data_IF_168894296447
#
_entry.id   IF_168894296447
#
_cell.length_a   1.000
_cell.length_b   1.000
_cell.length_c   1.000
_cell.angle_alpha   90.00
_cell.angle_beta   90.00
_cell.angle_gamma   90.00
#
_symmetry.space_group_name_H-M   'P 1'
#
loop_
_entity.id
_entity.type
_entity.pdbx_description
1 polymer ?
#
# COMPACT_ATOMS: atom_id res chain seq x y z
N UNK A 1 9.37 -0.11 -13.15
CA UNK A 1 9.37 0.60 -11.68
C UNK A 1 10.15 0.59 -10.59
N UNK A 2 11.38 0.45 -9.81
CA UNK A 2 11.93 0.25 -8.32
C UNK A 2 11.14 0.09 -7.42
N UNK A 3 11.32 -0.94 -6.76
CA UNK A 3 10.45 -1.49 -5.62
C UNK A 3 10.34 -0.29 -4.13
N UNK A 4 11.69 0.18 -4.06
CA UNK A 4 12.06 1.54 -3.10
C UNK A 4 11.95 2.57 -3.35
N UNK A 5 11.50 3.14 -4.29
CA UNK A 5 10.56 4.22 -4.88
C UNK A 5 9.51 3.95 -4.39
N UNK A 6 8.51 3.21 -5.14
CA UNK A 6 7.04 2.09 -4.51
C UNK A 6 7.15 2.02 -3.26
N UNK A 7 8.06 1.52 -2.56
CA UNK A 7 8.03 1.84 -0.32
C UNK A 7 7.97 2.94 -0.32
N UNK A 8 9.02 3.87 -0.52
CA UNK A 8 8.60 5.00 0.24
C UNK A 8 7.30 6.11 -0.41
N UNK A 9 6.69 5.73 -1.39
CA UNK A 9 5.56 6.20 -1.40
C UNK A 9 4.41 5.67 -0.99
N UNK A 10 4.37 4.55 -0.70
CA UNK A 10 3.33 3.81 -0.12
C UNK A 10 3.50 4.05 1.22
N UNK A 11 4.70 4.41 1.72
CA UNK A 11 4.77 4.81 3.24
C UNK A 11 4.12 6.48 3.64
N UNK A 12 4.34 7.21 2.71
CA UNK A 12 3.70 8.99 2.01
C UNK A 12 2.30 9.03 2.55
N UNK A 13 1.92 7.87 1.60
CA UNK A 13 0.36 8.02 1.31
C UNK A 13 -0.35 6.80 2.24
N UNK A 14 0.39 6.45 3.38
CA UNK A 14 -0.37 5.78 4.50
C UNK A 14 -0.18 6.71 5.48
N UNK A 15 1.11 7.28 5.83
CA UNK A 15 1.10 8.57 6.31
C UNK A 15 0.07 9.56 6.15
N UNK A 16 -0.42 10.29 5.30
CA UNK A 16 -1.62 11.19 4.66
C UNK A 16 -2.75 10.66 5.35
N UNK A 17 -3.12 9.26 5.32
CA UNK A 17 -4.69 8.31 5.92
C UNK A 17 -4.48 8.48 7.29
N UNK A 18 -3.22 8.06 7.28
CA UNK A 18 -3.42 8.01 9.39
C UNK A 18 -3.62 9.29 9.46
N UNK A 19 -2.92 10.53 8.98
CA UNK A 19 -2.97 12.10 9.85
C UNK A 19 -4.26 12.87 9.54
N UNK A 20 -4.56 12.12 8.23
CA UNK A 20 -6.50 12.58 8.12
C UNK A 20 -7.70 11.93 8.85
N UNK A 21 -6.98 11.05 9.25
CA UNK A 21 -7.27 9.99 10.34
C UNK A 21 -7.65 10.12 11.91
N UNK A 22 -6.71 10.90 11.74
CA UNK A 22 -6.26 11.71 13.09
C UNK A 22 -5.55 10.23 14.28
N UNK A 23 -5.22 9.47 13.53
CA UNK A 23 -3.77 8.64 13.99
C UNK A 23 -2.39 9.11 13.69
N UNK A 24 -1.54 8.61 14.23
CA UNK A 24 -0.13 8.48 14.25
C UNK A 24 0.08 7.82 13.24
N UNK A 25 1.11 8.50 12.13
CA UNK A 25 1.47 8.24 11.38
C UNK A 25 3.03 8.23 11.36
N UNK A 26 3.48 8.97 12.46
CA UNK A 26 4.83 9.08 12.38
C UNK A 26 6.00 7.80 12.53
N UNK A 27 5.72 6.63 12.69
CA UNK A 27 6.60 5.86 12.79
C UNK A 27 6.55 4.41 11.46
N UNK A 28 5.71 4.96 11.09
CA UNK A 28 5.47 4.30 9.50
C UNK A 28 6.76 3.77 8.37
N UNK A 29 7.31 2.69 8.62
CA UNK A 29 8.29 1.91 7.86
C UNK A 29 7.85 1.03 7.05
N UNK A 30 8.91 0.21 6.57
CA UNK A 30 8.90 -0.92 5.13
C UNK A 30 8.49 -2.29 5.75
N UNK A 31 8.74 -2.45 7.13
CA UNK A 31 8.67 -3.90 7.74
C UNK A 31 7.03 -3.47 8.59
N UNK A 32 6.02 -2.48 8.18
CA UNK A 32 4.90 -2.06 9.12
C UNK A 32 3.75 -3.25 8.10
N UNK A 33 3.33 -4.01 8.65
CA UNK A 33 2.30 -4.61 8.24
C UNK A 33 0.70 -3.69 8.44
N UNK A 34 0.23 -3.26 6.82
CA UNK A 34 -1.13 -2.29 7.30
C UNK A 34 -2.27 -2.61 8.00
N UNK A 35 -2.36 -3.65 7.50
CA UNK A 35 -3.90 -4.60 8.44
C UNK A 35 -3.63 -4.51 9.55
N UNK A 36 -2.68 -4.88 10.17
CA UNK A 36 -2.22 -5.07 11.46
C UNK A 36 -1.62 -4.28 12.56
N UNK A 37 -0.60 -2.99 12.33
CA UNK A 37 -0.37 -1.95 12.49
C UNK A 37 -0.88 -0.93 12.55
N UNK A 38 -1.22 -0.51 11.82
CA UNK A 38 -2.11 0.76 11.57
C UNK A 38 -3.58 0.48 11.86
N UNK A 39 -3.58 1.71 12.58
CA UNK A 39 -5.22 1.86 13.87
C UNK A 39 -5.65 2.62 12.70
N UNK A 40 -7.16 1.52 12.87
CA UNK A 40 -8.33 2.35 11.81
C UNK A 40 -8.12 1.27 10.33
N UNK A 41 -7.01 1.19 9.49
CA UNK A 41 -6.99 0.74 8.77
C UNK A 41 -7.69 -0.84 8.06
N UNK A 42 -8.47 -0.52 7.33
CA UNK A 42 -9.69 -1.93 7.27
C UNK A 42 -10.03 -1.23 5.98
N UNK A 43 -11.28 -2.28 5.67
CA UNK A 43 -12.08 -2.76 4.51
C UNK A 43 -12.04 -1.50 3.43
N UNK A 44 -12.65 -0.32 3.95
CA UNK A 44 -12.69 1.41 3.34
C UNK A 44 -11.29 1.89 3.10
N UNK A 45 -10.53 1.66 3.70
CA UNK A 45 -8.93 2.09 3.46
C UNK A 45 -7.64 1.83 2.91
N UNK A 46 -7.75 0.60 2.76
CA UNK A 46 -6.93 -0.31 1.48
C UNK A 46 -7.31 0.15 0.21
N UNK A 47 -8.41 0.24 -0.40
CA UNK A 47 -8.58 0.37 -1.49
C UNK A 47 -8.44 2.18 -1.64
N UNK A 48 -8.77 3.01 -0.93
CA UNK A 48 -8.38 4.36 -0.86
C UNK A 48 -6.41 4.46 -1.12
N UNK A 49 -5.85 3.93 -0.27
CA UNK A 49 -4.39 3.97 -0.52
C UNK A 49 -4.12 3.63 -1.59
N UNK A 50 -4.30 1.79 -2.22
CA UNK A 50 -3.83 1.59 -3.94
C UNK A 50 -4.15 3.28 -4.58
N UNK A 51 -5.79 3.44 -4.47
CA UNK A 51 -6.27 5.01 -5.43
C UNK A 51 -5.06 6.13 -5.22
N UNK A 52 -4.70 6.62 -4.27
CA UNK A 52 -3.90 7.41 -3.87
C UNK A 52 -2.11 7.00 -4.41
N UNK A 53 -1.72 5.82 -4.15
CA UNK A 53 -0.56 5.38 -4.67
C UNK A 53 -0.14 5.43 -6.36
N UNK A 54 -1.95 5.21 -6.79
CA UNK A 54 -1.94 4.65 -8.40
C UNK A 54 -1.58 6.68 -8.80
N UNK A 55 -2.58 6.91 -8.28
CA UNK A 55 -2.40 8.72 -8.58
C UNK A 55 -1.00 9.28 -8.62
N UNK A 56 -0.64 8.83 -7.11
CA UNK A 56 1.49 9.62 -6.91
C UNK A 56 2.06 8.69 -7.90
N UNK A 57 2.03 7.30 -8.43
CA UNK A 57 2.60 6.80 -9.50
C UNK A 57 3.01 7.32 -10.78
N UNK A 58 1.36 7.72 -11.14
CA UNK A 58 1.05 7.47 -12.32
C UNK A 58 1.10 6.62 -13.37
N UNK A 59 0.41 5.73 -12.43
CA UNK A 59 0.03 4.18 -12.94
C UNK A 59 -0.96 3.49 -12.95
N UNK A 60 -1.71 2.12 -13.64
CA UNK A 60 -2.43 2.05 -13.61
C UNK A 60 -2.55 0.47 -12.53
N UNK A 61 -2.98 0.51 -11.05
CA UNK A 61 -2.43 -0.25 -10.14
C UNK A 61 -4.31 -0.58 -9.95
N UNK A 62 -4.76 -1.89 -10.01
CA UNK A 62 -6.21 -2.52 -9.60
C UNK A 62 -6.43 -2.61 -8.69
N UNK A 63 -7.43 -1.64 -8.12
CA UNK A 63 -8.08 -1.64 -6.55
C UNK A 63 -8.98 -2.44 -6.26
N UNK A 64 -9.22 -3.42 -7.15
CA UNK A 64 -10.28 -4.48 -6.95
C UNK A 64 -9.45 -5.71 -5.51
N UNK A 65 -8.15 -6.00 -5.20
CA UNK A 65 -7.36 -6.54 -4.86
C UNK A 65 -6.44 -6.24 -4.31
N UNK A 66 -6.33 -6.62 -2.73
CA UNK A 66 -5.95 -6.12 -1.66
C UNK A 66 -4.37 -6.46 -1.78
N UNK A 67 -3.12 -5.68 -2.42
CA UNK A 67 -2.17 -5.86 -2.51
C UNK A 67 -1.42 -5.82 -0.69
N UNK A 68 -2.07 -5.89 -0.01
CA UNK A 68 -1.81 -5.86 1.76
C UNK A 68 -2.05 -7.25 2.13
N UNK A 69 -2.68 -8.08 1.30
CA UNK A 69 -2.60 -9.67 1.73
C UNK A 69 -1.79 -10.48 0.48
N UNK A 70 -1.10 -11.44 0.96
CA UNK A 70 -1.12 -12.81 0.22
C UNK A 70 -1.93 -12.94 -0.92
N UNK A 71 -1.57 -13.58 -2.27
CA UNK A 71 -2.59 -13.86 -3.03
C UNK A 71 -3.60 -14.93 -2.85
N UNK A 72 -3.63 -15.76 -1.74
CA UNK A 72 -4.30 -16.63 -1.11
C UNK A 72 -5.47 -16.05 0.06
N UNK A 73 -4.87 -14.62 0.26
CA UNK A 73 -5.33 -13.89 1.55
C UNK A 73 -5.28 -14.71 2.77
N UNK A 74 -4.42 -15.23 3.04
CA UNK A 74 -4.19 -15.96 4.50
C UNK A 74 -3.14 -15.05 5.19
N UNK A 75 -2.08 -13.96 4.84
CA UNK A 75 -1.00 -13.41 5.47
C UNK A 75 -1.43 -12.22 4.97
N UNK A 76 -1.03 -11.52 5.78
CA UNK A 76 -0.95 -9.88 5.52
C UNK A 76 0.54 -9.42 5.14
N UNK A 77 0.71 -8.84 4.20
CA UNK A 77 1.95 -8.46 3.91
C UNK A 77 2.71 -6.69 4.89
N UNK A 78 3.95 -6.83 4.83
CA UNK A 78 4.10 -5.71 4.91
C UNK A 78 4.14 -4.51 3.74
N UNK A 79 4.85 -3.31 4.00
CA UNK A 79 4.96 -2.27 3.05
C UNK A 79 5.77 -2.71 1.90
N UNK A 80 6.91 -3.34 2.26
CA UNK A 80 8.19 -3.35 1.34
C UNK A 80 7.56 -4.79 0.44
N UNK A 81 6.64 -5.65 1.18
CA UNK A 81 5.90 -6.86 -0.13
C UNK A 81 5.35 -6.35 -0.66
N UNK A 82 4.31 -5.39 -0.19
CA UNK A 82 3.12 -4.82 -0.84
C UNK A 82 3.86 -3.93 -2.04
N UNK A 83 4.95 -3.17 -2.14
CA UNK A 83 5.57 -2.57 -2.66
C UNK A 83 6.16 -3.39 -4.13
N UNK A 84 6.89 -4.63 -3.84
CA UNK A 84 6.85 -5.70 -4.69
C UNK A 84 6.24 -5.78 -5.55
N UNK A 85 4.50 -6.29 -4.72
CA UNK A 85 3.62 -6.33 -5.68
C UNK A 85 3.22 -5.27 -6.75
N UNK A 86 3.31 -4.16 -6.29
CA UNK A 86 2.80 -2.72 -7.08
C UNK A 86 3.97 -3.15 -8.48
N UNK A 87 4.99 -2.90 -7.63
CA UNK A 87 6.02 -3.51 -9.24
C UNK A 87 5.98 -4.21 -9.93
N UNK A 88 5.41 -5.16 -9.39
CA UNK A 88 5.25 -6.81 -10.24
C UNK A 88 4.31 -6.40 -11.34
N UNK A 89 3.05 -5.80 -10.54
CA UNK A 89 1.90 -5.19 -11.60
C UNK A 89 2.31 -4.12 -12.38
N UNK A 90 3.03 -3.02 -12.25
CA UNK A 90 3.17 -1.99 -13.06
C UNK A 90 4.18 -2.59 -14.18
N UNK A 91 4.65 -3.49 -13.59
CA UNK A 91 6.10 -3.98 -15.09
C UNK A 91 5.56 -5.18 -15.97
N UNK A 92 4.64 -5.62 -15.15
CA UNK A 92 3.61 -6.74 -16.00
C UNK A 92 2.70 -6.74 -17.02
N UNK A 93 1.88 -4.94 -16.78
CA UNK A 93 1.40 -4.54 -17.74
C UNK A 93 0.47 -5.37 -18.06
N UNK A 94 -0.54 -5.42 -16.97
CA UNK A 94 -2.14 -6.19 -17.01
C UNK A 94 -2.64 -4.93 -17.20
N UNK A 95 -3.15 -4.95 -18.63
CA UNK A 95 -3.89 -4.15 -19.64
C UNK A 95 -5.03 -4.74 -19.73
#
# INVERSE_FOLDING_TARGET
MNPKDVEAKLIEVLQDIQSDSGYDGSQIKGTTCPLSDLEGFDSMLWPVAIGMLASTLNANIPNDKNIFLSEDGKRQLSISESAAIVCEIVNKGET
#
